data_IF_000641746889
#
_entry.id   IF_000641746889
#
_cell.length_a   1.000
_cell.length_b   1.000
_cell.length_c   1.000
_cell.angle_alpha   90.00
_cell.angle_beta   90.00
_cell.angle_gamma   90.00
#
_symmetry.space_group_name_H-M   'P 1'
#
loop_
_entity.id
_entity.type
_entity.pdbx_description
1 polymer ?
#
# COMPACT_ATOMS: atom_id res chain seq x y z
N UNK A 1 -24.60 29.35 -6.49
CA UNK A 1 -24.32 27.49 -6.73
C UNK A 1 -23.78 27.22 -5.18
N UNK A 2 -24.59 26.60 -4.34
CA UNK A 2 -24.08 26.11 -3.17
C UNK A 2 -22.88 25.63 -3.28
N UNK A 3 -22.03 25.40 -3.19
CA UNK A 3 -20.46 24.66 -3.19
C UNK A 3 -21.05 23.86 -2.28
N UNK A 4 -21.29 22.32 -2.13
CA UNK A 4 -21.44 21.25 -0.96
C UNK A 4 -20.33 21.47 -0.19
N UNK A 5 -20.16 21.28 1.07
CA UNK A 5 -19.03 21.70 1.78
C UNK A 5 -18.20 20.37 2.10
N UNK A 6 -17.04 19.94 1.74
CA UNK A 6 -16.48 18.52 1.59
C UNK A 6 -15.65 18.19 2.38
N UNK A 7 -16.15 17.46 3.71
CA UNK A 7 -14.88 17.35 5.05
C UNK A 7 -14.40 16.03 4.47
N UNK A 8 -12.89 16.00 4.10
CA UNK A 8 -12.13 14.99 4.06
C UNK A 8 -11.69 14.12 5.63
N UNK A 9 -12.54 12.93 5.75
CA UNK A 9 -11.70 12.21 7.20
C UNK A 9 -10.49 11.76 6.72
N UNK A 10 -9.52 11.98 7.76
CA UNK A 10 -8.23 11.47 7.80
C UNK A 10 -7.52 11.00 9.05
N UNK A 11 -6.33 10.21 9.29
CA UNK A 11 -5.57 9.81 10.41
C UNK A 11 -4.76 10.89 10.93
N UNK A 12 -4.63 11.37 11.75
CA UNK A 12 -3.56 12.27 12.85
C UNK A 12 -2.18 11.87 12.22
N UNK A 13 -1.85 10.89 11.91
CA UNK A 13 -0.15 10.47 11.07
C UNK A 13 0.05 11.33 10.24
N UNK A 14 1.23 12.42 10.61
CA UNK A 14 1.77 13.31 9.68
C UNK A 14 1.78 13.01 8.59
N UNK A 15 1.92 11.69 7.65
CA UNK A 15 1.67 11.15 6.59
C UNK A 15 0.41 10.92 5.90
N UNK A 16 -0.42 10.82 6.63
CA UNK A 16 -2.47 10.92 6.39
C UNK A 16 -2.40 12.42 6.09
N UNK A 17 -2.16 13.33 6.76
CA UNK A 17 -2.66 14.56 7.18
C UNK A 17 -1.75 15.10 6.20
N UNK A 18 -0.43 14.97 5.38
CA UNK A 18 -0.24 15.35 4.26
C UNK A 18 -1.11 14.89 2.89
N UNK A 19 -0.97 13.33 3.26
CA UNK A 19 -1.84 12.90 2.03
C UNK A 19 -3.45 13.74 1.83
N UNK A 20 -4.02 14.38 2.63
CA UNK A 20 -5.52 14.76 2.61
C UNK A 20 -5.34 16.45 2.57
N UNK A 21 -3.74 17.10 2.58
CA UNK A 21 -3.57 18.16 2.23
C UNK A 21 -3.49 17.82 0.93
N UNK A 22 -2.70 17.20 0.08
CA UNK A 22 -2.48 17.09 -1.07
C UNK A 22 -3.81 16.84 -1.86
N UNK A 23 -4.51 16.16 -1.09
CA UNK A 23 -5.95 15.76 -2.09
C UNK A 23 -7.05 16.98 -1.70
N UNK A 24 -6.82 17.85 -0.97
CA UNK A 24 -7.49 19.14 -0.71
C UNK A 24 -7.18 19.85 -1.30
N UNK A 25 -5.58 20.28 -2.07
CA UNK A 25 -5.16 21.25 -2.95
C UNK A 25 -5.62 20.84 -4.24
N UNK A 26 -5.90 19.69 -4.64
CA UNK A 26 -5.88 19.07 -6.01
C UNK A 26 -7.77 19.64 -6.11
N UNK A 27 -8.70 19.19 -5.27
CA UNK A 27 -9.90 19.59 -5.25
C UNK A 27 -10.37 21.12 -5.16
N UNK A 28 -9.36 21.93 -4.76
CA UNK A 28 -9.26 23.15 -4.74
C UNK A 28 -8.75 23.96 -6.33
N UNK A 29 -7.71 23.20 -6.65
CA UNK A 29 -6.86 24.03 -8.12
C UNK A 29 -7.51 23.04 -9.40
N UNK A 30 -8.24 22.20 -9.68
CA UNK A 30 -8.51 21.55 -10.31
C UNK A 30 -9.78 21.43 -10.50
N UNK A 31 -10.73 21.31 -9.21
CA UNK A 31 -12.22 21.33 -9.57
C UNK A 31 -13.02 22.40 -8.81
N UNK A 32 -12.37 23.47 -8.51
CA UNK A 32 -12.38 24.82 -7.74
C UNK A 32 -13.12 24.04 -6.07
N UNK A 33 -13.33 23.11 -5.68
CA UNK A 33 -13.67 22.50 -4.73
C UNK A 33 -13.13 22.65 -3.08
N UNK A 34 -14.10 23.50 -2.34
CA UNK A 34 -13.35 23.74 -0.92
C UNK A 34 -13.93 22.87 -0.13
N UNK A 35 -12.50 22.21 0.55
CA UNK A 35 -12.41 21.24 1.70
C UNK A 35 -11.89 21.81 2.65
N UNK A 36 -12.41 20.72 4.09
CA UNK A 36 -11.71 21.10 5.31
C UNK A 36 -11.71 19.67 5.46
N UNK A 37 -10.75 19.40 6.48
CA UNK A 37 -9.96 18.11 7.21
C UNK A 37 -10.58 18.02 8.71
N UNK A 38 -11.28 16.50 8.98
CA UNK A 38 -11.44 16.10 10.04
C UNK A 38 -10.11 14.99 10.51
N UNK A 39 -9.54 15.32 11.12
CA UNK A 39 -8.79 14.14 11.76
C UNK A 39 -9.05 13.71 12.32
N UNK A 40 -8.59 12.19 12.89
CA UNK A 40 -9.24 11.32 13.42
C UNK A 40 -7.85 9.73 13.90
N UNK A 41 -8.37 9.60 15.13
CA UNK A 41 -7.45 8.53 15.79
C UNK A 41 -8.07 7.58 15.38
N UNK A 42 -7.64 6.33 14.44
CA UNK A 42 -7.88 4.95 14.72
C UNK A 42 -7.14 3.82 15.70
N UNK A 43 -7.81 2.90 15.64
CA UNK A 43 -7.13 1.28 16.66
C UNK A 43 -6.23 1.20 16.43
N UNK A 44 -6.12 1.14 15.05
CA UNK A 44 -4.83 0.62 14.24
C UNK A 44 -3.73 1.75 15.27
N UNK A 45 -3.60 3.05 14.88
CA UNK A 45 -3.28 3.96 15.95
C UNK A 45 -2.59 4.18 17.60
N UNK A 46 -3.31 2.86 18.07
CA UNK A 46 -3.61 3.13 19.51
C UNK A 46 -3.05 1.32 19.56
N UNK A 47 -2.89 0.48 19.24
CA UNK A 47 -2.31 -0.42 19.18
C UNK A 47 -0.90 -0.85 18.46
N UNK A 48 0.05 -0.74 19.59
CA UNK A 48 1.35 -0.80 19.11
C UNK A 48 1.96 -2.28 19.82
N UNK A 49 1.41 -2.45 20.49
CA UNK A 49 2.13 -4.05 21.28
C UNK A 49 1.99 -5.31 20.65
N UNK A 50 1.00 -5.51 19.67
CA UNK A 50 0.51 -7.12 19.66
C UNK A 50 0.91 -7.42 17.49
N UNK A 51 1.42 -8.30 17.56
CA UNK A 51 1.60 -8.72 15.91
C UNK A 51 -0.05 -8.84 15.30
N UNK A 52 0.21 -7.83 13.70
CA UNK A 52 -0.94 -7.87 13.24
C UNK A 52 -1.90 -9.22 12.71
N UNK A 53 -1.19 -10.39 12.46
CA UNK A 53 -1.20 -11.57 12.23
C UNK A 53 -2.26 -11.66 13.20
N UNK A 54 -2.10 -11.91 14.46
CA UNK A 54 -2.88 -12.01 15.56
C UNK A 54 -3.85 -11.48 16.27
N UNK A 55 -4.06 -9.82 15.46
CA UNK A 55 -5.08 -8.51 15.70
C UNK A 55 -6.20 -9.19 14.70
N UNK A 56 -6.11 -10.31 13.63
CA UNK A 56 -7.03 -10.38 12.64
C UNK A 56 -8.28 -9.23 12.66
N UNK A 57 -7.81 -8.16 11.67
CA UNK A 57 -9.20 -7.24 11.97
C UNK A 57 -8.70 -6.26 10.17
N UNK A 58 -9.13 -7.17 9.15
CA UNK A 58 -9.66 -6.33 7.73
C UNK A 58 -10.34 -5.02 8.25
N UNK A 59 -9.84 -4.07 7.69
CA UNK A 59 -10.20 -2.35 7.92
C UNK A 59 -9.44 -1.62 9.13
N UNK A 60 -8.38 -1.66 10.30
CA UNK A 60 -7.91 -1.64 11.33
C UNK A 60 -7.64 0.17 10.94
N UNK A 61 -7.58 0.46 9.88
CA UNK A 61 -6.96 1.63 10.06
C UNK A 61 -8.36 2.65 8.83
N UNK A 62 -9.66 2.14 8.82
CA UNK A 62 -10.10 2.42 7.91
C UNK A 62 -11.49 2.10 8.32
N UNK A 63 -11.99 1.35 9.49
CA UNK A 63 -13.31 1.51 9.95
C UNK A 63 -13.72 3.21 10.76
N UNK A 64 -12.97 3.93 11.00
CA UNK A 64 -13.38 4.97 11.88
C UNK A 64 -12.81 5.97 10.92
N UNK A 65 -12.82 6.08 9.76
CA UNK A 65 -12.99 6.88 8.43
C UNK A 65 -14.25 6.76 7.54
N UNK A 66 -14.51 5.30 7.68
CA UNK A 66 -16.05 4.98 6.71
C UNK A 66 -16.61 5.51 8.07
N UNK A 67 -16.93 4.94 9.14
CA UNK A 67 -17.84 5.49 10.27
C UNK A 67 -18.44 7.21 10.00
N UNK A 68 -17.57 7.93 9.92
CA UNK A 68 -17.46 9.45 9.42
C UNK A 68 -17.95 9.40 8.15
N UNK A 69 -17.98 8.77 6.97
CA UNK A 69 -18.67 8.87 6.02
C UNK A 69 -19.96 8.15 6.17
N UNK A 70 -20.35 7.47 6.91
CA UNK A 70 -21.81 6.58 6.74
C UNK A 70 -22.54 7.38 7.70
N UNK A 71 -22.30 8.75 8.71
CA UNK A 71 -22.65 9.41 9.54
C UNK A 71 -22.72 10.62 9.04
N UNK A 72 -22.20 10.98 7.87
CA UNK A 72 -21.88 12.17 7.32
C UNK A 72 -21.25 13.34 7.86
N UNK A 73 -20.43 12.63 8.85
CA UNK A 73 -19.51 13.85 9.42
C UNK A 73 -17.94 13.89 8.02
N UNK A 74 -18.27 13.15 7.56
CA UNK A 74 -17.20 13.55 6.20
C UNK A 74 -17.81 13.04 4.96
N UNK A 75 -17.52 13.71 4.18
CA UNK A 75 -17.89 13.11 2.56
C UNK A 75 -16.93 12.22 1.71
N UNK A 76 -15.86 12.77 1.89
CA UNK A 76 -14.56 11.66 1.17
C UNK A 76 -13.34 11.50 2.74
N UNK A 77 -12.87 9.29 2.47
CA UNK A 77 -11.69 9.53 2.63
C UNK A 77 -10.41 9.33 1.85
N UNK A 78 -9.41 9.78 2.59
CA UNK A 78 -8.06 9.77 2.03
C UNK A 78 -6.95 8.39 2.16
N UNK A 79 -6.80 7.54 1.37
CA UNK A 79 -6.25 6.53 2.00
C UNK A 79 -4.65 6.51 1.15
N UNK A 80 -3.56 6.04 1.99
CA UNK A 80 -2.95 5.25 0.92
C UNK A 80 -3.42 3.39 0.23
N UNK A 81 -3.52 3.63 -1.17
CA UNK A 81 -4.20 2.34 -1.45
C UNK A 81 -4.35 1.08 -1.02
N UNK A 82 -2.77 0.91 -0.67
CA UNK A 82 -2.47 -0.56 -0.26
C UNK A 82 -2.89 -0.87 1.21
N UNK A 83 -3.45 -0.02 1.84
CA UNK A 83 -4.12 -0.15 3.44
C UNK A 83 -5.49 -0.01 3.12
N UNK A 84 -6.17 0.08 2.03
CA UNK A 84 -7.13 -0.47 1.89
C UNK A 84 -8.16 -1.80 1.40
N UNK A 85 -9.08 -1.95 2.10
CA UNK A 85 -9.20 -3.45 2.16
C UNK A 85 -9.54 -4.05 0.66
N UNK A 86 -9.13 -5.07 -0.20
CA UNK A 86 -9.39 -5.22 -1.21
C UNK A 86 -10.66 -5.44 -1.81
N UNK A 87 -11.70 -5.59 -0.98
CA UNK A 87 -13.11 -5.44 -0.97
C UNK A 87 -13.63 -4.41 0.27
N UNK A 88 -14.25 -3.24 -0.67
CA UNK A 88 -14.83 -2.50 0.17
C UNK A 88 -15.59 -3.06 0.98
N UNK A 89 -16.32 -2.18 2.07
CA UNK A 89 -17.55 -2.92 2.64
C UNK A 89 -18.67 -2.62 2.12
N UNK A 90 -19.82 -3.02 2.49
CA UNK A 90 -20.96 -2.46 1.62
C UNK A 90 -21.69 -0.84 1.81
N UNK A 91 -21.88 0.03 0.86
CA UNK A 91 -22.21 1.28 1.16
C UNK A 91 -20.82 2.14 0.78
N UNK A 92 -19.92 1.73 0.22
CA UNK A 92 -18.48 2.49 0.39
C UNK A 92 -17.83 2.30 -1.09
N UNK A 93 -17.23 3.47 -1.96
CA UNK A 93 -16.88 3.18 -2.82
C UNK A 93 -15.27 3.85 -3.28
N UNK A 94 -14.44 3.16 -3.81
CA UNK A 94 -13.23 4.45 -4.23
C UNK A 94 -13.56 5.05 -5.90
N UNK A 95 -14.06 6.20 -5.81
CA UNK A 95 -14.36 7.59 -6.39
C UNK A 95 -12.87 7.55 -7.53
N UNK A 96 -11.92 7.30 -6.12
CA UNK A 96 -10.67 7.96 -7.59
C UNK A 96 -9.35 7.40 -7.16
N UNK A 97 -9.06 6.95 -7.59
CA UNK A 97 -7.06 6.69 -7.37
C UNK A 97 -6.16 7.40 -8.03
N UNK A 98 -5.61 8.12 -7.42
CA UNK A 98 -5.04 9.35 -7.92
C UNK A 98 -3.53 8.89 -8.52
N UNK A 99 -2.64 9.41 -9.28
CA UNK A 99 -1.34 9.06 -10.04
C UNK A 99 -0.19 8.58 -8.64
N UNK A 100 0.51 7.60 -9.57
CA UNK A 100 1.17 6.91 -8.48
C UNK A 100 2.19 7.40 -8.31
N UNK A 101 3.10 7.95 -6.75
CA UNK A 101 3.92 7.65 -6.75
C UNK A 101 4.98 6.96 -6.87
N UNK A 102 6.27 6.48 -6.30
CA UNK A 102 7.74 5.86 -6.92
C UNK A 102 6.86 4.77 -5.87
N UNK A 103 6.82 4.04 -6.31
CA UNK A 103 6.15 2.61 -6.13
C UNK A 103 6.81 1.46 -4.87
N UNK A 104 8.55 1.78 -5.48
CA UNK A 104 9.47 0.98 -4.90
C UNK A 104 9.67 1.09 -3.35
N UNK A 105 10.15 -0.04 -2.63
CA UNK A 105 10.34 0.18 -1.67
C UNK A 105 11.81 0.77 -1.12
N UNK A 106 12.39 1.32 -0.23
CA UNK A 106 13.50 2.06 -0.18
C UNK A 106 14.02 1.48 1.38
N UNK A 107 15.61 0.84 0.97
CA UNK A 107 16.56 0.91 1.96
C UNK A 107 17.17 2.01 2.82
N UNK A 108 16.55 2.19 4.21
CA UNK A 108 17.06 3.27 4.96
C UNK A 108 18.08 2.84 5.99
N UNK A 109 19.00 3.46 6.11
CA UNK A 109 20.20 3.18 7.25
C UNK A 109 21.00 4.60 7.68
N UNK A 110 21.50 4.54 8.82
CA UNK A 110 22.39 5.09 9.16
C UNK A 110 24.11 4.99 8.36
N UNK A 111 24.95 3.97 8.53
CA UNK A 111 25.72 3.54 8.58
C UNK A 111 26.05 2.83 7.29
N UNK A 112 25.32 2.36 6.49
CA UNK A 112 25.65 1.41 5.27
C UNK A 112 24.64 2.27 4.12
N UNK A 113 25.21 2.21 2.69
CA UNK A 113 24.46 2.69 1.91
C UNK A 113 23.58 1.51 1.20
N UNK A 114 23.65 -0.05 1.10
CA UNK A 114 22.62 -0.61 0.50
C UNK A 114 22.71 -2.04 1.57
N UNK A 115 21.79 -3.28 0.77
CA UNK A 115 21.35 -4.22 1.98
C UNK A 115 22.28 -5.07 1.38
N UNK A 116 23.45 -5.09 0.48
CA UNK A 116 24.63 -6.07 0.56
C UNK A 116 25.85 -5.67 1.36
N UNK A 117 25.93 -4.48 1.84
CA UNK A 117 26.88 -4.04 2.72
C UNK A 117 26.55 -4.39 4.19
N UNK A 118 25.42 -4.26 4.08
CA UNK A 118 25.27 -5.47 5.51
C UNK A 118 25.85 -6.26 6.41
N UNK A 119 26.38 -6.11 7.10
CA UNK A 119 27.45 -7.85 7.78
C UNK A 119 26.66 -8.66 7.78
N UNK A 120 27.72 -9.75 7.96
CA UNK A 120 26.61 -11.45 8.00
C UNK A 120 25.76 -11.06 9.65
N UNK A 121 24.22 -11.66 9.30
CA UNK A 121 23.56 -11.53 10.75
C UNK A 121 22.94 -10.31 10.64
N UNK A 122 22.94 -9.36 10.24
CA UNK A 122 23.02 -7.98 10.52
C UNK A 122 20.85 -7.80 11.23
N UNK A 123 20.67 -6.72 12.01
CA UNK A 123 19.22 -6.87 11.97
C UNK A 123 18.27 -5.31 11.46
N UNK A 124 17.40 -5.71 10.38
CA UNK A 124 16.63 -5.25 9.45
C UNK A 124 15.05 -5.34 10.11
N UNK A 125 14.55 -3.93 10.25
CA UNK A 125 13.40 -3.89 11.10
C UNK A 125 11.91 -3.72 9.63
N UNK A 126 11.72 -4.91 9.57
CA UNK A 126 10.40 -4.50 8.94
C UNK A 126 8.85 -5.53 9.53
N UNK A 127 7.61 -5.14 9.35
CA UNK A 127 6.37 -6.21 10.03
C UNK A 127 6.04 -6.41 8.91
N UNK A 128 5.97 -6.06 7.79
CA UNK A 128 5.61 -6.99 6.02
C UNK A 128 6.25 -8.13 5.90
N UNK A 129 5.75 -9.30 6.35
CA UNK A 129 5.68 -10.58 5.54
C UNK A 129 6.19 -10.56 3.99
N UNK A 130 5.60 -9.79 2.89
CA UNK A 130 6.06 -9.48 1.91
C UNK A 130 7.85 -9.10 1.84
N UNK A 131 7.74 -8.34 2.52
CA UNK A 131 9.24 -7.15 2.83
C UNK A 131 10.36 -8.60 3.37
N UNK A 132 9.88 -9.27 4.55
CA UNK A 132 10.20 -10.22 4.97
C UNK A 132 10.97 -11.53 4.08
N UNK A 133 10.09 -12.04 3.32
CA UNK A 133 10.33 -13.14 2.42
C UNK A 133 11.34 -12.98 1.68
N UNK A 134 10.95 -11.82 0.57
CA UNK A 134 11.93 -11.37 -0.58
C UNK A 134 13.39 -10.90 0.12
N UNK A 135 13.36 -10.16 1.32
CA UNK A 135 14.98 -9.73 1.48
C UNK A 135 15.58 -10.97 2.03
N UNK A 136 15.23 -12.72 2.71
CA UNK A 136 15.38 -13.31 3.16
C UNK A 136 15.45 -14.45 1.82
N UNK A 137 14.83 -13.74 0.62
CA UNK A 137 15.46 -14.67 -0.56
C UNK A 137 16.64 -14.59 -1.12
N UNK A 138 17.13 -13.20 -1.33
CA UNK A 138 17.86 -12.25 -1.06
C UNK A 138 19.17 -12.53 -0.14
N UNK A 139 19.46 -12.49 0.41
CA UNK A 139 19.97 -12.58 2.11
C UNK A 139 19.77 -13.58 3.18
N UNK A 140 19.83 -14.99 2.92
CA UNK A 140 19.09 -15.70 4.16
C UNK A 140 19.71 -15.69 5.51
N UNK A 141 20.46 -14.80 5.60
CA UNK A 141 21.30 -14.64 6.89
C UNK A 141 21.09 -13.93 7.43
N UNK A 142 20.14 -12.44 7.37
CA UNK A 142 19.67 -11.36 7.58
C UNK A 142 19.02 -12.03 9.06
N UNK A 143 18.65 -10.96 10.37
CA UNK A 143 18.05 -11.28 11.26
C UNK A 143 16.90 -10.54 10.79
N UNK A 144 15.92 -10.66 10.80
CA UNK A 144 14.34 -9.51 10.09
C UNK A 144 13.70 -9.33 11.82
N UNK A 145 13.92 -7.96 12.19
CA UNK A 145 12.86 -8.33 13.59
C UNK A 145 11.87 -7.08 13.11
N UNK A 146 10.81 -7.48 14.01
CA UNK A 146 9.41 -6.69 13.41
C UNK A 146 10.25 -4.86 14.18
N UNK A 147 9.29 -4.24 13.18
CA UNK A 147 9.43 -2.88 12.79
C UNK A 147 7.74 -1.87 13.10
N UNK A 148 7.46 -1.73 13.59
CA UNK A 148 6.28 -0.58 14.13
C UNK A 148 6.11 0.78 14.52
N UNK A 149 4.91 1.29 14.27
CA UNK A 149 4.57 2.80 14.71
C UNK A 149 4.53 3.61 13.00
N UNK A 150 4.37 4.94 13.04
CA UNK A 150 4.08 5.68 12.08
C UNK A 150 5.74 5.97 11.68
N UNK A 151 5.49 6.30 10.51
CA UNK A 151 7.17 6.62 9.73
C UNK A 151 8.45 7.49 10.60
N UNK A 152 7.63 8.41 11.43
CA UNK A 152 8.98 9.10 12.34
C UNK A 152 9.41 8.09 13.68
N UNK A 153 8.15 7.41 14.56
CA UNK A 153 8.79 6.30 15.10
C UNK A 153 9.69 5.29 14.40
N UNK A 154 9.46 4.70 13.68
CA UNK A 154 10.40 4.04 13.00
C UNK A 154 11.58 4.76 12.95
N UNK A 155 11.64 5.87 12.08
CA UNK A 155 12.95 6.17 11.59
C UNK A 155 13.79 6.63 12.97
N UNK A 156 13.09 6.72 14.27
CA UNK A 156 13.76 6.96 15.49
C UNK A 156 14.66 6.12 16.10
N UNK A 157 13.85 4.45 15.73
CA UNK A 157 13.98 3.51 16.43
C UNK A 157 15.27 3.16 15.73
N UNK A 158 15.30 3.53 14.31
CA UNK A 158 16.65 3.31 13.49
C UNK A 158 17.98 4.31 14.52
N UNK A 159 17.79 5.10 14.63
CA UNK A 159 18.08 6.65 15.04
C UNK A 159 19.01 5.85 16.44
N UNK A 160 18.24 5.37 16.97
CA UNK A 160 18.44 5.06 18.23
C UNK A 160 19.69 3.43 18.16
N UNK A 161 19.73 3.23 17.35
CA UNK A 161 20.73 1.81 17.32
C UNK A 161 19.74 0.20 17.49
N UNK A 162 18.46 0.42 17.24
CA UNK A 162 17.54 -0.23 17.49
C UNK A 162 17.55 -1.87 16.37
N UNK A 163 18.16 -1.08 14.71
CA UNK A 163 18.14 -1.95 13.62
C UNK A 163 19.76 -1.56 12.97
N UNK A 164 20.10 -2.13 12.13
CA UNK A 164 21.36 -1.70 10.80
C UNK A 164 20.62 -1.17 9.93
N UNK A 165 19.43 -1.41 9.68
CA UNK A 165 18.76 -0.73 8.41
C UNK A 165 17.24 -1.04 9.12
N UNK A 166 16.40 -0.54 7.77
CA UNK A 166 14.65 -0.65 8.18
C UNK A 166 14.38 -0.26 6.65
N UNK A 167 13.70 -0.80 6.08
CA UNK A 167 13.01 -0.72 5.01
C UNK A 167 11.45 -0.53 4.77
N UNK A 168 11.73 1.18 4.11
CA UNK A 168 10.24 1.93 3.97
C UNK A 168 9.53 1.89 2.58
N UNK A 169 8.30 2.38 2.20
CA UNK A 169 7.88 2.59 0.84
C UNK A 169 8.58 4.22 0.70
N UNK A 170 8.93 4.38 -0.48
CA UNK A 170 9.61 5.33 -1.16
C UNK A 170 8.69 6.60 -0.50
N UNK A 171 7.42 6.32 -1.61
CA UNK A 171 6.58 7.57 -1.85
C UNK A 171 6.15 7.87 -0.13
N UNK A 172 6.15 7.18 0.76
CA UNK A 172 6.15 7.63 2.21
C UNK A 172 7.13 9.21 2.55
N UNK A 173 8.35 8.30 2.42
CA UNK A 173 9.23 9.43 2.65
C UNK A 173 9.85 10.70 1.34
N UNK A 174 9.05 10.40 0.31
CA UNK A 174 9.14 11.79 -0.87
C UNK A 174 8.15 12.62 -0.13
N UNK A 175 6.88 11.71 -0.10
CA UNK A 175 6.05 13.03 0.23
C UNK A 175 6.34 13.62 1.53
N UNK A 176 7.11 13.10 2.79
CA UNK A 176 7.46 13.94 3.46
C UNK A 176 8.87 14.69 3.46
N UNK A 177 9.15 14.85 2.52
CA UNK A 177 10.46 15.66 2.30
C UNK A 177 11.51 14.61 2.93
N UNK A 178 11.34 13.46 3.16
CA UNK A 178 12.70 12.75 3.81
C UNK A 178 13.07 11.94 2.75
N UNK A 179 13.32 12.12 1.08
CA UNK A 179 14.50 11.53 0.35
C UNK A 179 15.87 11.22 0.84
N UNK A 180 16.24 12.06 1.56
CA UNK A 180 17.75 12.13 2.32
C UNK A 180 17.74 11.25 3.09
N UNK A 181 16.89 10.53 3.38
CA UNK A 181 16.99 9.32 4.21
C UNK A 181 17.09 7.94 3.66
N UNK A 182 16.42 8.26 2.25
CA UNK A 182 16.87 6.79 1.25
C UNK A 182 18.27 6.81 1.28
N UNK A 183 18.88 5.43 1.49
CA UNK A 183 20.38 5.46 0.71
C UNK A 183 19.99 4.48 -0.47
N UNK A 184 19.19 3.83 -0.39
CA UNK A 184 19.38 2.53 -1.95
C UNK A 184 17.76 2.91 -2.31
N UNK A 185 17.22 2.59 -3.35
CA UNK A 185 15.82 2.25 -3.88
C UNK A 185 15.98 0.70 -4.22
N UNK A 186 15.01 -0.48 -4.09
CA UNK A 186 14.99 -1.65 -3.95
C UNK A 186 14.54 -1.85 -5.56
N UNK A 187 14.86 -2.47 -6.27
CA UNK A 187 14.98 -2.68 -7.66
C UNK A 187 13.68 -3.44 -7.97
N UNK A 188 12.94 -3.15 -8.65
CA UNK A 188 11.68 -4.18 -8.54
C UNK A 188 11.53 -5.52 -8.48
N UNK A 189 12.93 -6.34 -9.34
CA UNK A 189 13.39 -7.20 -9.43
C UNK A 189 14.04 -8.07 -8.20
N UNK A 190 14.73 -7.13 -7.32
CA UNK A 190 14.96 -7.43 -5.69
C UNK A 190 13.49 -7.37 -4.82
N UNK A 191 12.82 -6.01 -4.74
CA UNK A 191 11.47 -6.19 -4.03
C UNK A 191 10.53 -5.66 -4.39
N UNK A 192 9.67 -6.95 -5.03
CA UNK A 192 8.78 -6.33 -5.67
C UNK A 192 7.64 -5.76 -4.60
N UNK A 193 6.92 -4.64 -5.63
CA UNK A 193 5.86 -3.64 -4.20
C UNK A 193 4.80 -4.49 -4.12
N UNK A 194 3.93 -3.95 -3.05
CA UNK A 194 2.43 -4.28 -2.50
C UNK A 194 1.37 -4.21 -3.75
N UNK A 195 0.41 -4.51 -3.67
CA UNK A 195 -1.09 -4.03 -4.41
C UNK A 195 -1.04 -2.36 -4.24
N UNK A 196 -1.20 -1.52 -4.91
CA UNK A 196 -1.73 -0.15 -4.48
C UNK A 196 -0.08 0.87 -3.77
N UNK A 197 0.64 0.01 -3.94
CA UNK A 197 1.81 0.73 -2.62
C UNK A 197 1.94 1.63 -3.78
N UNK A 198 2.09 3.47 -3.07
CA UNK A 198 2.33 4.60 -3.92
C UNK A 198 1.01 5.29 -4.53
N UNK A 199 0.44 4.42 -4.78
CA UNK A 199 -0.85 5.39 -5.15
C UNK A 199 -1.48 5.77 -3.53
N UNK A 200 -2.63 7.10 -4.41
CA UNK A 200 -3.71 7.40 -2.95
C UNK A 200 -5.12 6.89 -3.84
N UNK A 201 -6.01 6.40 -2.31
CA UNK A 201 -7.45 6.38 -3.05
C UNK A 201 -8.20 6.94 -2.09
N UNK A 202 -9.53 7.34 -2.72
CA UNK A 202 -10.25 8.32 -2.29
C UNK A 202 -11.64 7.65 -2.17
N UNK A 203 -11.76 7.39 -1.14
CA UNK A 203 -13.39 6.49 -0.72
C UNK A 203 -14.46 7.60 -0.60
N UNK A 204 -15.33 7.33 -0.86
CA UNK A 204 -17.10 7.70 -0.54
C UNK A 204 -18.30 7.08 0.22
N UNK A 205 -19.14 7.74 0.11
CA UNK A 205 -20.29 6.68 0.07
C UNK A 205 -20.79 6.20 -1.35
N UNK A 206 -21.20 5.03 -1.57
CA UNK A 206 -21.43 4.61 -2.87
C UNK A 206 -22.89 5.50 -3.03
N UNK A 207 -23.78 5.70 -2.48
CA UNK A 207 -25.33 6.51 -2.89
C UNK A 207 -24.38 8.19 -3.19
N UNK A 208 -23.47 8.99 -3.12
CA UNK A 208 -22.91 9.99 -3.65
C UNK A 208 -22.11 9.81 -4.85
N UNK A 209 -23.73 9.72 -5.84
CA UNK A 209 -22.86 9.46 -7.31
C UNK A 209 -22.52 11.09 -8.12
N UNK A 210 -23.07 12.37 -6.89
CA UNK A 210 -22.49 13.69 -7.85
C UNK A 210 -21.35 13.97 -6.92
N UNK A 211 -20.88 13.43 -5.99
CA UNK A 211 -19.64 14.09 -5.21
C UNK A 211 -18.51 12.66 -6.25
N UNK A 212 -18.82 11.42 -6.25
CA UNK A 212 -18.33 10.78 -7.36
C UNK A 212 -17.72 10.98 -8.83
N UNK A 213 -19.03 11.61 -9.56
CA UNK A 213 -18.48 12.45 -10.50
C UNK A 213 -17.94 13.33 -10.16
N UNK A 214 -17.86 13.98 -9.81
CA UNK A 214 -16.59 15.56 -9.39
C UNK A 214 -15.15 15.17 -8.91
N UNK A 215 -15.23 13.89 -8.17
CA UNK A 215 -13.43 13.46 -7.52
C UNK A 215 -12.90 12.82 -8.73
N UNK A 216 -14.27 11.79 -9.10
CA UNK A 216 -13.49 10.95 -10.07
C UNK A 216 -12.77 11.65 -11.57
N UNK A 217 -13.37 13.12 -11.33
CA UNK A 217 -11.94 13.89 -12.66
C UNK A 217 -10.86 13.30 -11.92
N UNK A 218 -10.11 14.09 -10.71
CA UNK A 218 -8.94 13.37 -10.39
C UNK A 218 -8.60 12.20 -10.72
N UNK A 219 -8.94 11.33 -10.96
CA UNK A 219 -8.16 9.47 -10.98
C UNK A 219 -7.78 9.55 -12.38
N UNK A 220 -6.39 9.22 -12.09
CA UNK A 220 -5.33 8.62 -13.29
C UNK A 220 -5.94 7.32 -13.22
N UNK A 221 -6.08 6.81 -14.91
CA UNK A 221 -6.68 6.08 -15.01
C UNK A 221 -5.74 5.05 -15.44
N UNK A 222 -4.68 5.05 -16.07
CA UNK A 222 -3.42 4.24 -16.02
C UNK A 222 -2.86 3.35 -14.46
N UNK A 223 -3.00 4.19 -13.44
CA UNK A 223 -2.23 4.16 -11.70
C UNK A 223 -4.12 3.34 -11.88
N UNK A 224 -4.75 3.92 -11.82
CA UNK A 224 -6.32 2.74 -11.36
C UNK A 224 -6.26 1.33 -11.84
N UNK A 225 -6.01 0.95 -13.71
CA UNK A 225 -6.10 -0.14 -14.06
C UNK A 225 -4.50 -0.89 -13.40
N UNK A 226 -3.71 -0.45 -13.44
CA UNK A 226 -2.48 -1.12 -12.63
C UNK A 226 -3.27 -1.71 -10.94
N UNK A 227 -3.58 -0.50 -10.75
CA UNK A 227 -4.06 -1.07 -9.24
C UNK A 227 -4.78 -1.85 -9.14
N UNK A 228 -5.52 -2.32 -9.85
CA UNK A 228 -7.28 -2.96 -10.18
C UNK A 228 -6.39 -4.28 -10.41
N UNK A 229 -5.82 -4.46 -11.42
CA UNK A 229 -4.86 -5.52 -11.73
C UNK A 229 -4.38 -6.16 -10.14
N UNK A 230 -3.51 -5.66 -9.60
CA UNK A 230 -2.29 -5.73 -8.44
C UNK A 230 -3.86 -6.23 -6.92
N UNK A 231 -4.61 -5.53 -7.14
CA UNK A 231 -5.61 -5.89 -6.05
C UNK A 231 -6.05 -6.94 -6.28
N UNK A 232 -6.73 -7.49 -7.81
CA UNK A 232 -6.81 -8.93 -8.00
C UNK A 232 -6.10 -9.99 -7.84
N UNK A 233 -5.08 -9.77 -7.81
CA UNK A 233 -3.99 -10.80 -7.29
C UNK A 233 -4.26 -11.33 -5.98
N UNK A 234 -4.35 -10.29 -5.07
CA UNK A 234 -4.42 -10.34 -3.56
C UNK A 234 -5.71 -10.86 -3.13
N UNK A 235 -7.15 -10.31 -4.20
CA UNK A 235 -8.35 -10.89 -4.23
C UNK A 235 -8.23 -12.51 -4.20
N UNK A 236 -7.86 -13.10 -5.16
CA UNK A 236 -7.51 -14.76 -6.01
C UNK A 236 -6.62 -15.24 -4.72
N UNK A 237 -6.06 -14.83 -3.95
CA UNK A 237 -5.06 -15.21 -2.68
C UNK A 237 -5.43 -15.48 -1.59
N UNK A 238 -6.39 -14.68 -1.03
CA UNK A 238 -7.38 -14.63 0.19
C UNK A 238 -7.59 -12.87 0.89
N UNK A 239 -6.74 -12.31 0.08
CA UNK A 239 -7.11 -10.63 0.76
C UNK A 239 -6.92 -10.06 1.37
N UNK A 240 -5.85 -10.67 2.14
CA UNK A 240 -5.04 -10.25 3.25
C UNK A 240 -3.62 -9.36 3.28
N UNK A 241 -3.25 -8.10 3.65
CA UNK A 241 -2.34 -7.46 3.56
C UNK A 241 -1.15 -8.45 4.77
N UNK A 242 -1.57 -9.61 5.28
CA UNK A 242 -0.76 -10.43 6.31
C UNK A 242 0.20 -11.26 5.46
N UNK A 243 -0.40 -11.80 4.42
CA UNK A 243 0.12 -12.20 3.29
C UNK A 243 1.58 -11.60 2.40
N UNK A 244 2.78 -13.00 2.44
CA UNK A 244 3.61 -12.51 2.13
C UNK A 244 3.70 -12.49 0.55
N UNK A 245 3.02 -11.34 0.14
CA UNK A 245 2.51 -11.57 -1.69
C UNK A 245 2.56 -9.92 -1.71
N UNK A 246 3.45 -10.13 -3.28
CA UNK A 246 3.82 -8.84 -3.64
C UNK A 246 3.24 -8.84 -5.04
N UNK A 247 2.79 -7.66 -5.88
CA UNK A 247 1.79 -7.67 -7.18
C UNK A 247 2.06 -5.98 -7.72
N UNK A 248 2.75 -6.13 -8.62
CA UNK A 248 2.92 -4.71 -9.61
C UNK A 248 2.87 -4.84 -10.89
N UNK A 249 2.30 -3.91 -11.27
CA UNK A 249 1.49 -4.00 -12.53
C UNK A 249 2.05 -2.24 -12.88
N UNK A 250 2.88 -2.62 -14.06
CA UNK A 250 3.29 -1.11 -14.85
C UNK A 250 2.98 -1.10 -16.60
N UNK A 251 3.10 -0.05 -16.90
CA UNK A 251 2.92 -0.21 -18.24
C UNK A 251 3.92 -0.28 -19.22
N UNK A 252 3.95 -0.62 -20.33
CA UNK A 252 5.37 -0.51 -21.61
C UNK A 252 4.02 -0.71 -22.67
N UNK A 253 4.48 0.70 -22.95
CA UNK A 253 3.58 1.27 -24.20
C UNK A 253 2.19 1.05 -23.80
N UNK A 254 1.57 0.02 -24.85
CA UNK A 254 0.00 0.03 -24.62
C UNK A 254 -0.36 -1.12 -23.32
N UNK A 255 0.84 -1.84 -23.33
CA UNK A 255 0.47 -3.03 -22.39
C UNK A 255 0.74 -3.01 -21.17
N UNK A 256 -0.06 -3.93 -20.78
CA UNK A 256 0.03 -3.61 -19.09
C UNK A 256 0.65 -4.72 -18.30
N UNK A 257 1.78 -4.93 -17.81
CA UNK A 257 2.47 -6.12 -17.39
C UNK A 257 2.21 -6.04 -15.91
N UNK A 258 2.10 -7.18 -15.25
CA UNK A 258 1.86 -7.82 -14.03
C UNK A 258 2.50 -8.68 -13.61
N UNK A 259 4.09 -8.29 -12.19
CA UNK A 259 4.92 -8.98 -11.62
C UNK A 259 4.07 -9.53 -10.35
N UNK A 260 3.90 -10.71 -10.27
CA UNK A 260 3.44 -11.00 -8.38
C UNK A 260 4.41 -12.00 -8.16
N UNK A 261 4.64 -12.30 -6.67
CA UNK A 261 5.47 -13.03 -5.53
C UNK A 261 4.61 -13.38 -4.48
N UNK A 262 4.73 -14.46 -4.53
CA UNK A 262 4.45 -15.37 -3.17
C UNK A 262 5.48 -15.86 -1.95
N UNK A 263 6.00 -15.00 -1.10
CA UNK A 263 6.77 -15.97 0.18
C UNK A 263 6.04 -17.03 0.72
N UNK A 264 6.80 -17.51 1.12
CA UNK A 264 6.36 -19.00 2.13
C UNK A 264 5.59 -18.28 3.74
N UNK A 265 4.66 -18.20 4.08
CA UNK A 265 3.84 -17.49 5.53
C UNK A 265 4.72 -17.81 6.54
N UNK A 266 5.44 -19.18 6.88
CA UNK A 266 6.04 -19.30 7.80
C UNK A 266 7.34 -19.86 7.91
N UNK A 267 7.98 -20.88 6.77
CA UNK A 267 9.06 -20.68 6.35
C UNK A 267 9.80 -19.67 5.35
N UNK A 268 10.31 -18.62 5.82
CA UNK A 268 10.25 -16.97 5.34
C UNK A 268 11.31 -17.28 4.03
N UNK A 269 12.50 -18.40 4.44
CA UNK A 269 13.33 -18.64 3.68
C UNK A 269 13.46 -19.01 2.42
N UNK A 270 12.04 -20.05 2.51
CA UNK A 270 11.92 -20.64 1.13
C UNK A 270 11.58 -20.05 0.20
N UNK A 271 12.36 -20.49 -1.66
CA UNK A 271 12.62 -19.56 -2.70
C UNK A 271 10.88 -18.99 -2.70
N UNK A 272 11.10 -17.87 -3.70
CA UNK A 272 9.12 -17.21 -3.76
C UNK A 272 8.41 -18.04 -5.22
N UNK A 273 7.67 -17.79 -4.93
CA UNK A 273 6.96 -18.31 -6.21
C UNK A 273 6.62 -16.80 -6.72
N UNK A 274 6.92 -16.91 -8.45
CA UNK A 274 7.13 -16.04 -9.18
C UNK A 274 6.65 -16.39 -10.27
N UNK A 275 5.19 -14.98 -10.50
CA UNK A 275 4.77 -14.95 -11.91
C UNK A 275 4.34 -13.71 -12.65
N UNK A 276 4.47 -13.90 -13.93
CA UNK A 276 4.66 -12.72 -15.25
C UNK A 276 3.68 -12.49 -16.13
N UNK A 277 2.68 -11.78 -16.17
CA UNK A 277 1.37 -11.46 -17.08
C UNK A 277 1.67 -10.66 -17.71
N UNK A 278 1.19 -10.45 -19.02
CA UNK A 278 0.68 -9.36 -19.92
C UNK A 278 -0.39 -8.90 -20.71
N UNK A 279 -1.07 -7.93 -20.61
CA UNK A 279 -2.09 -8.04 -21.71
C UNK A 279 -2.62 -6.24 -21.65
N UNK A 280 -3.35 -6.36 -22.78
CA UNK A 280 -3.70 -4.54 -23.45
C UNK A 280 -5.03 -4.81 -22.83
N UNK A 281 -5.18 -4.24 -21.24
CA UNK A 281 -6.06 -4.03 -20.19
C UNK A 281 -6.62 -2.65 -20.56
N UNK A 282 -7.75 -2.72 -21.49
CA UNK A 282 -8.30 -1.36 -21.87
C UNK A 282 -9.05 -0.31 -20.56
N UNK A 283 -9.93 -1.66 -19.79
CA UNK A 283 -11.03 -1.63 -18.75
C UNK A 283 -10.07 -2.16 -17.69
N UNK A 284 -11.17 -1.76 -16.54
CA UNK A 284 -10.76 -2.22 -15.00
C UNK A 284 -11.51 -3.79 -15.02
N UNK A 285 -12.08 -4.31 -16.02
CA UNK A 285 -12.64 -5.97 -16.07
C UNK A 285 -11.51 -6.30 -16.64
N UNK A 286 -10.93 -6.33 -17.89
CA UNK A 286 -9.51 -6.85 -18.25
C UNK A 286 -8.39 -6.73 -17.08
N UNK A 287 -8.34 -5.89 -16.51
CA UNK A 287 -7.27 -5.24 -15.50
C UNK A 287 -6.90 -6.17 -14.70
N UNK A 288 -8.75 -6.13 -14.19
CA UNK A 288 -8.89 -7.54 -12.89
C UNK A 288 -8.44 -9.07 -13.71
N UNK A 289 -9.06 -9.44 -14.84
CA UNK A 289 -8.56 -10.86 -15.20
C UNK A 289 -7.15 -10.99 -15.81
N UNK A 290 -6.94 -9.59 -15.87
CA UNK A 290 -4.91 -10.27 -15.86
C UNK A 290 -4.29 -10.25 -14.30
N UNK A 291 -4.98 -9.75 -13.44
CA UNK A 291 -4.54 -10.06 -11.76
C UNK A 291 -4.71 -11.56 -11.72
N UNK A 292 -6.60 -11.99 -11.87
CA UNK A 292 -7.17 -13.16 -11.57
C UNK A 292 -5.91 -14.32 -12.85
N UNK A 293 -5.08 -14.14 -13.60
CA UNK A 293 -4.38 -15.13 -14.22
C UNK A 293 -2.98 -15.25 -13.58
N UNK A 294 -2.27 -14.00 -13.24
CA UNK A 294 -1.26 -14.30 -12.76
C UNK A 294 -1.70 -14.85 -10.88
N UNK A 295 -2.85 -14.72 -10.37
CA UNK A 295 -2.62 -15.51 -9.00
C UNK A 295 -3.04 -17.12 -9.67
N UNK A 296 -3.82 -17.53 -10.88
CA UNK A 296 -3.86 -18.79 -11.07
C UNK A 296 -2.21 -19.16 -11.56
N UNK A 297 -1.65 -18.71 -11.91
CA UNK A 297 0.14 -19.06 -12.62
C UNK A 297 0.61 -19.32 -11.08
N UNK A 298 0.49 -18.64 -9.89
CA UNK A 298 1.06 -18.74 -8.71
C UNK A 298 0.71 -20.17 -8.10
N UNK A 299 -0.78 -20.23 -8.11
CA UNK A 299 -1.92 -21.45 -7.73
C UNK A 299 -1.19 -22.97 -8.40
N UNK A 300 -0.77 -22.79 -10.07
CA UNK A 300 -0.25 -23.62 -10.31
C UNK A 300 0.97 -23.89 -9.86
N UNK A 301 1.56 -22.79 -9.47
CA UNK A 301 3.32 -23.43 -8.55
C UNK A 301 3.24 -23.45 -7.34
N UNK A 302 1.90 -24.13 -6.93
CA UNK A 302 1.63 -24.51 -5.73
C UNK A 302 1.81 -23.75 -4.62
N UNK A 303 1.32 -22.57 -5.05
CA UNK A 303 0.58 -21.19 -3.90
C UNK A 303 -0.28 -22.12 -2.51
N UNK A 304 -0.87 -22.81 -2.84
CA UNK A 304 -1.50 -23.15 -1.78
C UNK A 304 -0.52 -23.73 -0.36
N UNK A 305 0.64 -24.54 -0.76
CA UNK A 305 1.17 -24.85 0.58
C UNK A 305 2.67 -23.43 0.80
N UNK A 306 2.44 -22.19 0.51
CA UNK A 306 2.97 -21.22 1.08
C UNK A 306 1.68 -20.05 1.51
N UNK A 307 0.60 -20.45 1.51
CA UNK A 307 -0.50 -20.23 2.64
C UNK A 307 -0.31 -20.31 3.92
N UNK A 308 -1.03 -19.67 5.08
CA UNK A 308 -1.03 -20.40 5.96
C UNK A 308 -2.35 -21.31 6.08
N UNK A 309 -1.71 -22.17 7.00
CA UNK A 309 -3.16 -23.36 7.31
C UNK A 309 -4.26 -22.86 8.01
#
# INVERSE_FOLDING_TARGET
MTTIPITIATRESRLALWQAEHVQARLQNELGLTATLLGMTTRGDQILDRTLSKIGGKGLFVKELEAALADGRAQLAVHSLKDVPMELPEGFTLAAVLEREDPRDAFVANDYASLDDLPEGAVVGSSSLRRVTQMLSLRPDLRVEPLRGNLDTRLRKLDEGGYHAIVLAAAGLKRLGLAGRVRSLFDIGQMLPCAGQGALGLEIRADDTALAEAVGRLSHRPTLLACEAERAVSRSLGGSCSLPLAAHARWQGATLCLDAALGHAETHTRPLLRASVAADATDVDAARQLGQQAAARLRDMGAGSYLPG
#
